data_IF_536676006145
#
_entry.id   IF_536676006145
#
_cell.length_a   1.000
_cell.length_b   1.000
_cell.length_c   1.000
_cell.angle_alpha   90.00
_cell.angle_beta   90.00
_cell.angle_gamma   90.00
#
_symmetry.space_group_name_H-M   'P 1'
#
loop_
_entity.id
_entity.type
_entity.pdbx_description
1 polymer ?
#
# COMPACT_ATOMS: atom_id res chain seq x y z
N UNK A 1 26.09 4.80 -20.77
CA UNK A 1 25.05 5.38 -21.31
C UNK A 1 23.85 4.84 -20.61
N UNK A 2 23.80 5.80 -19.56
CA UNK A 2 22.50 5.44 -18.60
C UNK A 2 21.42 5.96 -19.14
N UNK A 3 20.52 4.79 -19.58
CA UNK A 3 18.88 4.62 -19.78
C UNK A 3 18.60 4.50 -18.46
N UNK A 4 18.28 5.81 -18.00
CA UNK A 4 17.02 6.00 -16.92
C UNK A 4 15.86 5.56 -17.71
N UNK A 5 15.29 4.39 -17.65
CA UNK A 5 14.29 4.18 -18.92
C UNK A 5 13.29 4.30 -17.77
N UNK A 6 12.38 5.33 -17.59
CA UNK A 6 10.88 4.90 -17.51
C UNK A 6 10.44 3.93 -17.77
N UNK A 7 10.25 2.41 -16.85
CA UNK A 7 9.85 1.11 -17.12
C UNK A 7 8.86 1.30 -18.47
N UNK A 8 9.11 0.40 -19.04
CA UNK A 8 8.25 0.17 -20.54
C UNK A 8 7.23 -0.17 -20.13
N UNK A 9 6.97 -0.97 -19.04
CA UNK A 9 5.75 -1.19 -18.72
C UNK A 9 4.77 -0.16 -18.30
N UNK A 10 5.00 0.99 -18.13
CA UNK A 10 4.63 1.85 -17.83
C UNK A 10 3.31 2.57 -18.66
N UNK A 11 3.37 2.46 -19.98
CA UNK A 11 2.64 2.54 -20.72
C UNK A 11 1.68 1.37 -20.83
N UNK A 12 2.08 0.30 -20.81
CA UNK A 12 0.83 -1.06 -20.71
C UNK A 12 0.23 -1.04 -19.34
N UNK A 13 0.61 -0.64 -18.11
CA UNK A 13 0.18 -0.84 -17.17
C UNK A 13 -0.99 0.40 -17.25
N UNK A 14 -0.47 1.57 -17.46
CA UNK A 14 -1.66 3.00 -17.51
C UNK A 14 -2.64 2.09 -18.27
N UNK A 15 -3.14 1.49 -19.59
CA UNK A 15 -3.80 0.72 -20.56
C UNK A 15 -4.61 -0.21 -19.65
N UNK A 16 -3.56 -0.56 -19.15
CA UNK A 16 -4.12 -2.13 -18.24
C UNK A 16 -4.82 -1.29 -16.95
N UNK A 17 -4.88 -0.36 -16.40
CA UNK A 17 -5.80 0.40 -15.23
C UNK A 17 -7.23 0.59 -15.56
N UNK A 18 -6.95 1.21 -17.39
CA UNK A 18 -8.31 1.56 -17.86
C UNK A 18 -9.11 0.23 -18.14
N UNK A 19 -8.29 -0.82 -19.04
CA UNK A 19 -9.56 -2.32 -19.23
C UNK A 19 -9.94 -2.08 -17.90
N UNK A 20 -9.01 -2.17 -16.95
CA UNK A 20 -9.74 -3.01 -16.01
C UNK A 20 -10.94 -2.17 -14.79
N UNK A 21 -10.54 -0.74 -15.07
CA UNK A 21 -11.70 0.59 -14.58
C UNK A 21 -13.32 -0.04 -15.28
N UNK A 22 -12.94 -0.52 -16.86
CA UNK A 22 -14.27 -0.31 -17.57
C UNK A 22 -14.68 -1.98 -17.31
N UNK A 23 -13.95 -2.81 -17.03
CA UNK A 23 -14.53 -4.31 -16.95
C UNK A 23 -15.15 -4.70 -15.04
N UNK A 24 -14.15 -3.92 -14.60
CA UNK A 24 -14.31 -4.47 -13.37
C UNK A 24 -14.93 -2.90 -12.06
N UNK A 25 -16.28 -3.96 -11.46
CA UNK A 25 -17.01 -2.91 -10.92
C UNK A 25 -15.56 -2.08 -9.58
N UNK A 26 -16.03 -1.06 -9.11
CA UNK A 26 -14.58 -0.45 -8.08
C UNK A 26 -14.52 -1.32 -6.84
N UNK A 27 -15.79 -2.18 -6.24
CA UNK A 27 -15.41 -2.42 -5.29
C UNK A 27 -15.39 -4.05 -5.91
N UNK A 28 -15.02 -4.71 -6.57
CA UNK A 28 -14.50 -6.04 -7.00
C UNK A 28 -13.03 -5.64 -7.44
N UNK A 29 -12.87 -4.50 -7.89
CA UNK A 29 -11.53 -4.14 -8.27
C UNK A 29 -10.89 -3.32 -6.85
N UNK A 30 -11.20 -2.73 -5.91
CA UNK A 30 -10.63 -2.57 -4.92
C UNK A 30 -10.51 -3.94 -4.02
N UNK A 31 -11.70 -4.97 -3.92
CA UNK A 31 -11.30 -6.34 -3.21
C UNK A 31 -9.84 -6.86 -3.68
N UNK A 32 -9.71 -6.69 -5.35
CA UNK A 32 -9.00 -7.60 -6.12
C UNK A 32 -7.63 -7.07 -5.70
N UNK A 33 -7.32 -5.61 -5.57
CA UNK A 33 -6.03 -5.06 -5.10
C UNK A 33 -5.39 -5.35 -3.49
N UNK A 34 -6.68 -5.37 -2.58
CA UNK A 34 -6.67 -5.93 -1.62
C UNK A 34 -6.11 -7.23 -1.20
N UNK A 35 -6.50 -7.92 -1.97
CA UNK A 35 -6.14 -9.38 -1.51
C UNK A 35 -4.61 -9.93 -2.48
N UNK A 36 -4.67 -9.05 -3.50
CA UNK A 36 -3.14 -9.37 -4.18
C UNK A 36 -1.95 -8.02 -3.08
N UNK A 37 -2.58 -6.74 -1.79
CA UNK A 37 -1.71 -6.59 -0.77
C UNK A 37 -1.57 -7.36 0.00
N UNK A 38 -2.44 -8.67 0.38
CA UNK A 38 -2.63 -9.57 1.46
C UNK A 38 -1.54 -10.93 1.42
N UNK A 39 -1.75 -10.61 -0.10
CA UNK A 39 -0.83 -11.73 -1.02
C UNK A 39 0.48 -11.25 -0.80
N UNK A 40 0.98 -10.04 -1.45
CA UNK A 40 2.37 -9.77 -1.12
C UNK A 40 3.06 -9.52 0.47
N UNK A 41 1.98 -9.05 1.30
CA UNK A 41 2.36 -9.26 2.35
C UNK A 41 3.43 -10.96 2.84
N UNK A 42 2.43 -11.61 2.78
CA UNK A 42 2.88 -12.73 2.86
C UNK A 42 4.24 -13.72 2.11
N UNK A 43 4.73 -12.66 0.88
CA UNK A 43 5.55 -13.18 0.42
C UNK A 43 6.67 -12.03 1.07
N UNK A 44 6.71 -11.00 1.33
CA UNK A 44 7.97 -9.95 1.62
C UNK A 44 7.61 -10.35 3.17
N UNK A 45 8.01 -11.53 4.14
CA UNK A 45 8.08 -11.29 5.73
C UNK A 45 8.78 -10.34 6.32
N UNK A 46 8.20 -9.98 7.25
CA UNK A 46 8.78 -9.13 7.94
C UNK A 46 9.30 -9.79 8.59
N UNK A 47 10.56 -9.15 9.26
CA UNK A 47 11.34 -9.22 10.78
C UNK A 47 10.71 -8.97 11.99
N UNK A 48 10.51 -9.89 13.00
CA UNK A 48 10.26 -9.17 14.32
C UNK A 48 10.27 -8.30 14.93
N UNK A 49 9.42 -7.56 15.32
CA UNK A 49 8.80 -6.25 15.78
C UNK A 49 8.67 -6.24 17.05
N UNK A 50 9.20 -5.43 17.97
CA UNK A 50 8.20 -5.28 19.85
C UNK A 50 7.61 -3.86 19.95
N UNK A 51 8.32 -3.10 19.15
CA UNK A 51 7.83 -1.36 18.82
C UNK A 51 7.28 -0.92 17.65
N UNK A 52 6.55 0.05 18.13
CA UNK A 52 5.83 0.81 16.76
C UNK A 52 7.30 1.32 16.36
N UNK A 53 8.59 2.05 16.65
CA UNK A 53 9.31 2.21 15.93
C UNK A 53 9.93 1.39 15.17
N UNK A 54 10.02 -0.25 15.62
CA UNK A 54 10.69 -1.43 15.10
C UNK A 54 10.20 -2.03 13.81
N UNK A 55 8.67 -1.86 14.04
CA UNK A 55 7.64 -2.21 13.07
C UNK A 55 7.68 -1.41 11.56
N UNK A 56 8.07 0.26 11.83
CA UNK A 56 8.40 0.92 11.19
C UNK A 56 9.27 0.73 10.16
N UNK A 57 10.79 0.65 11.28
CA UNK A 57 11.98 -0.13 10.48
C UNK A 57 11.74 -0.85 9.42
N UNK A 58 11.24 -2.10 10.40
CA UNK A 58 11.13 -3.33 9.11
C UNK A 58 10.27 -3.59 7.98
N UNK A 59 9.08 -1.96 8.04
CA UNK A 59 8.41 -1.98 7.01
C UNK A 59 8.80 -1.56 5.91
N UNK A 60 9.67 -0.46 6.17
CA UNK A 60 10.50 0.90 5.43
C UNK A 60 11.69 -0.15 4.55
N UNK A 61 12.43 -1.34 5.16
CA UNK A 61 13.30 -1.91 4.78
C UNK A 61 12.56 -2.45 3.78
N UNK A 62 11.76 -3.14 3.47
CA UNK A 62 11.25 -3.67 2.36
C UNK A 62 10.41 -2.46 1.07
N UNK A 63 9.98 -1.85 1.34
CA UNK A 63 9.82 -0.66 1.04
C UNK A 63 11.19 -0.01 0.13
N UNK A 64 12.31 0.23 0.67
CA UNK A 64 13.37 0.71 0.31
C UNK A 64 13.80 -0.23 -1.04
N UNK A 65 13.66 -1.62 -0.93
CA UNK A 65 14.58 -2.55 -1.26
C UNK A 65 13.56 -3.18 -2.10
N UNK A 66 12.22 -2.26 -2.60
CA UNK A 66 11.56 -2.43 -4.06
C UNK A 66 11.52 -0.85 -4.36
N UNK A 67 12.06 0.19 -4.07
CA UNK A 67 11.71 1.72 -4.24
C UNK A 67 10.55 2.05 -4.43
N UNK A 68 9.58 1.40 -3.24
CA UNK A 68 7.97 2.01 -3.19
C UNK A 68 7.86 3.05 -2.03
N UNK A 69 8.91 3.95 -2.05
CA UNK A 69 8.59 4.56 -0.90
C UNK A 69 9.03 4.41 0.72
N UNK A 70 8.14 5.00 1.16
CA UNK A 70 8.39 4.93 2.86
C UNK A 70 7.16 5.42 3.60
N UNK A 71 7.05 4.63 5.07
CA UNK A 71 6.07 4.55 5.92
C UNK A 71 6.15 5.25 6.88
N UNK A 72 5.74 6.52 7.75
CA UNK A 72 5.62 6.71 9.12
C UNK A 72 4.30 6.37 9.86
N UNK A 73 4.83 5.90 11.24
CA UNK A 73 3.54 5.47 11.85
C UNK A 73 3.50 6.02 13.19
N UNK A 74 2.23 6.66 13.24
CA UNK A 74 2.26 7.52 14.27
C UNK A 74 1.19 7.06 15.46
N UNK A 75 1.59 7.01 16.55
CA UNK A 75 0.40 5.95 17.65
C UNK A 75 -0.34 6.96 17.83
N UNK A 76 -1.88 6.83 18.25
CA UNK A 76 -2.55 7.46 18.94
C UNK A 76 -3.27 6.75 19.97
N UNK A 77 -4.04 6.96 20.95
CA UNK A 77 -5.02 6.19 22.01
C UNK A 77 -5.33 4.82 21.24
N UNK A 78 -6.17 4.77 20.23
CA UNK A 78 -6.83 3.96 19.67
C UNK A 78 -6.59 2.91 18.41
N UNK A 79 -5.50 3.70 17.94
CA UNK A 79 -5.05 3.02 16.61
C UNK A 79 -3.82 3.87 16.33
N UNK A 80 -3.08 2.97 15.32
CA UNK A 80 -2.33 3.55 14.43
C UNK A 80 -2.34 4.14 13.61
N UNK A 81 -1.60 4.85 12.87
CA UNK A 81 -2.08 6.28 12.07
C UNK A 81 -0.70 5.25 10.67
N UNK A 82 -0.66 5.23 9.39
CA UNK A 82 0.45 4.99 8.32
C UNK A 82 0.22 5.83 8.07
N UNK A 83 1.09 6.61 7.51
CA UNK A 83 1.27 7.65 6.22
C UNK A 83 2.24 7.21 5.69
N UNK A 84 1.86 6.99 4.04
CA UNK A 84 3.11 6.08 3.25
C UNK A 84 3.07 7.77 2.17
N UNK A 85 4.45 7.69 1.76
CA UNK A 85 4.89 8.24 0.77
C UNK A 85 5.58 7.94 -0.78
N UNK A 86 5.50 8.49 -1.15
CA UNK A 86 6.41 7.98 -2.89
C UNK A 86 5.53 6.72 -3.18
N UNK A 87 4.66 6.47 -2.94
CA UNK A 87 4.30 4.98 -4.30
C UNK A 87 4.38 5.14 -4.93
N UNK A 88 4.97 3.85 -6.03
CA UNK A 88 4.52 4.45 -7.25
C UNK A 88 2.63 4.38 -8.19
N UNK A 89 1.87 4.04 -7.42
CA UNK A 89 0.72 3.67 -7.53
C UNK A 89 0.11 5.24 -8.08
N UNK A 90 -0.46 5.91 -7.96
CA UNK A 90 -0.56 7.18 -8.72
C UNK A 90 0.47 7.45 -10.00
N UNK A 91 1.38 7.33 -10.49
CA UNK A 91 2.34 7.33 -11.76
C UNK A 91 2.20 6.33 -12.70
N UNK A 92 1.87 5.18 -12.10
CA UNK A 92 0.90 4.21 -12.97
C UNK A 92 -0.16 3.76 -12.87
N UNK A 93 -1.21 4.42 -12.19
CA UNK A 93 -2.32 4.06 -12.35
C UNK A 93 -3.21 5.63 -12.94
N UNK A 94 -2.42 6.57 -11.86
CA UNK A 94 -3.48 7.62 -12.56
C UNK A 94 -4.31 8.12 -10.93
N UNK A 95 -4.52 9.47 -11.02
CA UNK A 95 -4.93 10.10 -9.80
C UNK A 95 -6.49 9.29 -9.49
N UNK A 96 -7.63 9.17 -10.28
CA UNK A 96 -8.90 9.19 -10.48
C UNK A 96 -9.24 7.73 -10.57
N UNK A 97 -7.67 6.84 -9.87
CA UNK A 97 -7.45 5.59 -9.75
C UNK A 97 -7.08 5.43 -8.03
N UNK A 98 -6.90 6.37 -7.34
CA UNK A 98 -6.06 6.36 -5.97
C UNK A 98 -6.90 5.57 -4.98
N UNK A 99 -7.98 5.47 -5.07
CA UNK A 99 -8.95 4.41 -3.93
C UNK A 99 -8.37 2.93 -4.19
N UNK A 100 -8.95 2.49 -5.27
CA UNK A 100 -8.79 1.09 -5.46
C UNK A 100 -7.53 0.66 -5.54
N UNK A 101 -6.59 1.87 -6.32
CA UNK A 101 -4.68 1.09 -6.45
C UNK A 101 -4.59 0.88 -4.88
N UNK A 102 -4.85 2.17 -3.80
CA UNK A 102 -4.58 2.32 -2.56
C UNK A 102 -4.85 0.93 -1.57
N UNK A 103 -6.13 0.37 -1.83
CA UNK A 103 -6.22 -0.99 -1.79
C UNK A 103 -5.03 -1.76 -1.28
N UNK A 104 -4.14 -1.92 -2.38
CA UNK A 104 -3.48 -2.85 -2.43
C UNK A 104 -2.29 -2.29 -1.13
N UNK A 105 -2.14 -1.02 -0.71
CA UNK A 105 -1.52 -0.94 0.93
C UNK A 105 -2.35 -1.26 1.54
N UNK A 106 -3.53 -0.89 1.48
CA UNK A 106 -4.20 -1.65 2.56
C UNK A 106 -4.15 -2.80 3.03
N UNK A 107 -4.09 -3.96 2.33
CA UNK A 107 -3.99 -5.23 2.33
C UNK A 107 -2.34 -5.94 2.95
N UNK A 108 -1.50 -5.12 2.64
CA UNK A 108 -0.26 -4.88 2.63
C UNK A 108 0.26 -4.74 4.09
N UNK A 109 -0.32 -3.33 4.82
CA UNK A 109 -0.59 -3.29 5.68
C UNK A 109 -1.36 -4.01 6.97
N UNK A 110 -2.27 -4.48 6.30
CA UNK A 110 -3.43 -5.49 7.70
C UNK A 110 -2.56 -6.59 7.39
N UNK A 111 -1.92 -7.39 6.51
CA UNK A 111 -1.08 -8.47 6.34
C UNK A 111 0.08 -8.44 7.17
N UNK A 112 0.63 -7.32 7.13
CA UNK A 112 2.32 -7.55 7.70
C UNK A 112 1.74 -6.91 9.54
N UNK A 113 0.59 -6.19 9.79
CA UNK A 113 0.23 -6.01 10.99
C UNK A 113 -0.29 -7.82 11.90
N UNK A 114 -0.98 -8.74 11.11
CA UNK A 114 -1.42 -9.78 11.39
C UNK A 114 -0.01 -10.66 11.17
N UNK A 115 1.11 -10.46 10.52
CA UNK A 115 2.55 -11.32 10.94
C UNK A 115 3.02 -10.47 12.11
N UNK A 116 2.87 -9.60 12.70
CA UNK A 116 3.44 -8.76 14.21
C UNK A 116 2.61 -9.26 15.13
N UNK A 117 1.54 -10.17 15.10
CA UNK A 117 0.57 -10.40 16.24
C UNK A 117 -0.38 -9.61 16.71
N UNK A 118 -0.63 -8.69 15.74
CA UNK A 118 -2.35 -8.41 16.06
C UNK A 118 -3.47 -8.99 15.53
N UNK A 119 -4.73 -8.73 16.24
CA UNK A 119 -5.81 -9.34 16.11
C UNK A 119 -6.40 -9.80 14.75
N UNK A 120 -6.69 -10.86 14.17
CA UNK A 120 -7.09 -11.07 12.52
C UNK A 120 -8.66 -10.44 12.53
N UNK A 121 -8.78 -9.66 13.49
CA UNK A 121 -10.44 -8.71 12.96
C UNK A 121 -10.21 -7.40 12.47
N UNK A 122 -9.37 -6.56 13.44
CA UNK A 122 -8.28 -5.64 13.25
C UNK A 122 -8.62 -5.45 11.35
N UNK A 123 -8.38 -4.41 10.58
CA UNK A 123 -8.71 -3.98 9.76
C UNK A 123 -7.66 -2.64 9.43
N UNK A 124 -6.97 -2.72 8.36
CA UNK A 124 -6.39 -1.10 7.89
C UNK A 124 -7.30 -0.77 7.15
N UNK A 125 -7.66 0.54 7.15
CA UNK A 125 -8.74 1.49 6.01
C UNK A 125 -7.72 2.85 5.58
N UNK A 126 -7.86 3.18 4.52
CA UNK A 126 -7.37 4.47 4.01
C UNK A 126 -8.27 5.35 4.55
N UNK A 127 -7.66 6.30 4.70
CA UNK A 127 -8.44 7.48 5.86
C UNK A 127 -8.93 8.24 4.87
N UNK A 128 -8.84 8.38 3.29
CA UNK A 128 -9.28 9.56 2.50
C UNK A 128 -8.54 9.34 0.99
N UNK A 129 -8.75 9.69 0.30
CA UNK A 129 -8.37 10.21 -1.23
C UNK A 129 -6.47 10.15 -0.82
N UNK A 130 -5.85 9.91 -1.82
CA UNK A 130 -4.31 10.36 -1.69
C UNK A 130 -4.54 12.35 -1.35
N UNK A 131 -3.02 12.70 -1.24
CA UNK A 131 -2.83 14.00 -1.50
C UNK A 131 -2.71 14.54 -2.99
N UNK A 132 -1.93 15.77 -3.03
CA UNK A 132 -1.79 16.05 -4.44
C UNK A 132 -0.40 15.16 -4.69
N UNK A 133 0.26 14.61 -3.55
CA UNK A 133 1.72 14.27 -4.12
C UNK A 133 1.94 12.80 -4.38
N UNK A 134 0.34 12.18 -3.76
CA UNK A 134 0.07 10.95 -4.17
C UNK A 134 0.44 10.24 -2.57
N UNK A 135 0.57 10.61 -1.72
CA UNK A 135 0.52 10.24 0.01
C UNK A 135 -0.94 9.75 0.65
N UNK A 136 -0.57 8.54 1.21
CA UNK A 136 -1.99 7.94 1.19
C UNK A 136 -1.56 7.15 3.05
N UNK A 137 -3.07 8.12 3.36
CA UNK A 137 -2.72 7.43 4.87
C UNK A 137 -3.98 6.33 5.51
N UNK A 138 -3.75 5.77 6.15
CA UNK A 138 -3.93 4.22 6.65
C UNK A 138 -4.35 4.17 7.84
N UNK A 139 -5.47 4.12 8.50
CA UNK A 139 -5.77 3.28 9.76
C UNK A 139 -6.09 2.09 10.16
N UNK A 140 -4.63 2.01 11.26
CA UNK A 140 -5.08 0.62 11.66
C UNK A 140 -5.64 0.19 13.08
N UNK A 141 -6.99 -0.58 13.26
CA UNK A 141 -7.72 -0.21 14.66
C UNK A 141 -8.96 -1.19 14.40
N UNK A 142 -9.97 -0.66 15.43
CA UNK A 142 -11.35 -1.21 15.29
C UNK A 142 -12.29 -0.20 14.94
#
# INVERSE_FOLDING_TARGET
MNHMSVPQWRPFLSLFAQELTQTLTPGLLGRLMHDTGVRFARQYVLAPAGTVAEMQDVMNHVWRELQWGEVEIDESEIRLVLTHRYAPLRAVFGAENDRWAGAFLEGVYEGWMQQLGADPRLRTTMAGAADASGTMIFSFGA
#
